data_IF_675729164860
#
_entry.id   IF_675729164860
#
_cell.length_a   1.000
_cell.length_b   1.000
_cell.length_c   1.000
_cell.angle_alpha   90.00
_cell.angle_beta   90.00
_cell.angle_gamma   90.00
#
_symmetry.space_group_name_H-M   'P 1'
#
loop_
_entity.id
_entity.type
_entity.pdbx_description
1 polymer ?
#
# COMPACT_ATOMS: atom_id res chain seq x y z
N UNK A 1 6.59 11.71 -16.01
CA UNK A 1 7.15 12.70 -14.77
C UNK A 1 7.39 11.89 -13.34
N UNK A 2 7.87 11.76 -12.38
CA UNK A 2 7.87 11.37 -11.20
C UNK A 2 6.54 12.03 -10.02
N UNK A 3 5.97 10.43 -9.59
CA UNK A 3 4.83 10.81 -9.03
C UNK A 3 4.92 11.55 -7.66
N UNK A 4 4.09 12.11 -7.05
CA UNK A 4 3.98 13.26 -5.43
C UNK A 4 4.98 12.70 -4.45
N UNK A 5 5.03 11.14 -4.37
CA UNK A 5 5.62 10.12 -3.54
C UNK A 5 6.64 9.76 -3.66
N UNK A 6 7.49 10.22 -5.16
CA UNK A 6 8.81 9.65 -5.70
C UNK A 6 9.94 9.26 -4.32
N UNK A 7 10.45 8.08 -4.55
CA UNK A 7 11.61 7.48 -3.56
C UNK A 7 11.37 7.83 -1.78
N UNK A 8 9.93 7.83 -1.77
CA UNK A 8 9.68 8.09 0.12
C UNK A 8 8.88 6.34 -0.07
N UNK A 9 9.30 6.15 1.42
CA UNK A 9 8.54 5.19 1.86
C UNK A 9 7.30 5.51 3.17
N UNK A 10 6.14 4.87 2.96
CA UNK A 10 5.11 4.79 3.62
C UNK A 10 4.78 4.04 4.30
N UNK A 11 3.89 4.06 5.33
CA UNK A 11 3.53 2.76 6.18
C UNK A 11 1.88 2.88 6.27
N UNK A 12 1.59 2.45 5.21
CA UNK A 12 -0.49 2.16 5.82
C UNK A 12 -0.74 1.11 6.74
N UNK A 13 -1.15 1.23 7.62
CA UNK A 13 -2.17 0.58 8.53
C UNK A 13 -3.71 0.12 8.29
N UNK A 14 -3.83 -0.88 8.17
CA UNK A 14 -5.13 -1.10 7.89
C UNK A 14 -5.42 -1.68 6.45
N UNK A 15 -4.05 -1.69 5.55
CA UNK A 15 -3.94 -1.66 4.12
C UNK A 15 -4.81 -2.84 3.47
N UNK A 16 -4.85 -3.78 4.54
CA UNK A 16 -5.31 -5.22 4.07
C UNK A 16 -6.69 -5.02 3.41
N UNK A 17 -7.33 -3.80 3.18
CA UNK A 17 -8.76 -3.58 2.42
C UNK A 17 -9.46 -2.48 2.36
N UNK A 18 -10.49 -1.97 1.98
CA UNK A 18 -11.30 -1.03 1.86
C UNK A 18 -10.70 0.51 1.27
N UNK A 19 -10.24 1.68 1.75
CA UNK A 19 -9.55 2.66 2.16
C UNK A 19 -8.13 2.70 2.09
N UNK A 20 -8.10 2.23 3.22
CA UNK A 20 -6.53 1.13 3.80
C UNK A 20 -6.01 0.85 2.30
N UNK A 21 -6.26 -0.21 2.02
CA UNK A 21 -5.90 -0.83 0.57
C UNK A 21 -5.35 0.62 -0.80
N UNK A 22 -6.70 1.08 -1.14
CA UNK A 22 -7.06 2.06 -2.00
C UNK A 22 -5.87 3.00 -2.08
N UNK A 23 -5.56 3.40 -0.75
CA UNK A 23 -4.37 4.59 -0.46
C UNK A 23 -2.53 3.61 -0.08
N UNK A 24 -2.95 2.30 0.07
CA UNK A 24 -1.63 2.10 -0.61
C UNK A 24 -1.20 1.79 -2.31
N UNK A 25 -2.36 1.21 -2.36
CA UNK A 25 -2.14 1.12 -4.29
C UNK A 25 -1.87 2.50 -4.84
N UNK A 26 -2.51 3.32 -4.24
CA UNK A 26 -2.49 4.87 -5.10
C UNK A 26 -0.47 6.02 -4.63
N UNK A 27 -0.17 5.19 -3.82
CA UNK A 27 0.89 5.70 -3.23
C UNK A 27 2.03 5.07 -3.73
N UNK A 28 1.98 3.53 -4.12
CA UNK A 28 2.84 2.80 -4.68
C UNK A 28 2.80 3.80 -6.54
N UNK A 29 1.66 3.60 -6.86
CA UNK A 29 1.78 4.41 -8.34
C UNK A 29 2.38 6.01 -7.87
N UNK A 30 2.02 6.42 -6.75
CA UNK A 30 2.74 7.88 -7.21
C UNK A 30 4.46 7.51 -6.59
N UNK A 31 4.98 6.72 -6.84
CA UNK A 31 6.81 6.39 -6.58
C UNK A 31 6.96 5.61 -5.25
N UNK A 32 6.15 5.34 -4.31
CA UNK A 32 6.44 5.11 -2.76
C UNK A 32 6.52 3.77 -2.77
N UNK A 33 7.61 3.62 -2.00
CA UNK A 33 7.57 1.63 -1.04
C UNK A 33 6.65 2.05 0.06
N UNK A 34 5.74 1.11 0.32
CA UNK A 34 4.94 1.16 0.96
C UNK A 34 4.88 -0.45 1.91
N UNK A 35 4.63 -0.36 3.57
CA UNK A 35 4.52 -1.06 3.80
C UNK A 35 2.83 -1.57 3.99
N UNK A 36 2.26 -2.78 3.85
CA UNK A 36 1.05 -3.27 4.34
C UNK A 36 0.87 -4.07 5.39
N UNK A 37 0.67 -2.91 6.34
CA UNK A 37 -0.30 -3.50 7.51
C UNK A 37 -1.37 -3.47 7.84
N UNK A 38 -1.37 -5.02 8.85
CA UNK A 38 -2.77 -5.83 8.95
C UNK A 38 -2.58 -6.01 10.14
N UNK A 39 -3.83 -6.97 10.67
CA UNK A 39 -4.03 -7.26 12.01
C UNK A 39 -4.47 -8.49 12.06
N UNK A 40 -5.00 -9.05 12.09
CA UNK A 40 -6.12 -10.26 11.36
C UNK A 40 -6.60 -10.66 9.99
N UNK A 41 -5.69 -10.30 8.92
CA UNK A 41 -6.00 -10.60 7.84
C UNK A 41 -5.07 -10.64 6.76
N UNK A 42 -3.93 -11.49 6.83
CA UNK A 42 -2.87 -12.11 6.68
C UNK A 42 -2.96 -12.35 4.69
N UNK A 43 -4.05 -13.28 4.48
CA UNK A 43 -4.20 -13.61 3.31
C UNK A 43 -4.76 -12.22 2.27
N UNK A 44 -5.32 -11.48 3.09
CA UNK A 44 -5.55 -10.11 2.27
C UNK A 44 -4.76 -9.20 2.23
N UNK A 45 -4.25 -9.31 3.22
CA UNK A 45 -2.68 -8.34 2.71
C UNK A 45 -1.61 -8.28 1.47
N UNK A 46 -1.68 -10.08 1.81
CA UNK A 46 -0.62 -10.57 0.86
C UNK A 46 -1.46 -10.53 -0.81
N UNK A 47 -2.64 -10.71 -1.14
CA UNK A 47 -3.64 -10.02 -2.26
C UNK A 47 -3.04 -8.45 -2.10
N UNK A 48 -2.78 -7.84 -1.48
CA UNK A 48 -2.65 -6.17 -1.61
C UNK A 48 -1.09 -6.10 -2.44
N UNK A 49 -0.10 -7.00 -1.49
CA UNK A 49 0.89 -7.16 -2.35
C UNK A 49 1.30 -7.88 -3.50
N UNK A 50 0.30 -8.78 -4.05
CA UNK A 50 0.59 -9.02 -5.41
C UNK A 50 -0.04 -8.47 -6.45
N UNK A 51 -0.99 -7.11 -5.81
CA UNK A 51 -1.19 -6.21 -7.04
C UNK A 51 -0.27 -5.16 -7.57
N UNK A 52 0.56 -5.08 -6.49
CA UNK A 52 1.63 -3.74 -6.64
C UNK A 52 3.05 -3.75 -6.94
#
# INVERSE_FOLDING_TARGET
MAGRLDGKVAIVTGSSRGIGRAIAIEFVKEGAKVCINYTKSEDRARQVVEEI
#
